data_IF_918480453703
#
_entry.id   IF_918480453703
#
_cell.length_a   1.000
_cell.length_b   1.000
_cell.length_c   1.000
_cell.angle_alpha   90.00
_cell.angle_beta   90.00
_cell.angle_gamma   90.00
#
_symmetry.space_group_name_H-M   'P 1'
#
loop_
_entity.id
_entity.type
_entity.pdbx_description
1 polymer ?
#
# COMPACT_ATOMS: atom_id res chain seq x y z
N UNK A 1 10.64 7.92 37.83
CA UNK A 1 10.99 7.36 36.04
C UNK A 1 9.79 7.98 35.25
N UNK A 2 9.93 8.15 33.77
CA UNK A 2 8.69 8.71 32.81
C UNK A 2 8.02 7.49 32.84
N UNK A 3 6.87 8.03 32.51
CA UNK A 3 5.70 6.60 32.46
C UNK A 3 5.69 5.66 30.97
N UNK A 4 5.53 4.84 31.28
CA UNK A 4 5.67 3.42 29.98
C UNK A 4 4.72 4.55 28.77
N UNK A 5 5.44 4.75 27.88
CA UNK A 5 5.00 5.07 26.51
C UNK A 5 3.89 4.13 26.02
N UNK A 6 2.57 4.16 26.01
CA UNK A 6 1.72 3.36 25.31
C UNK A 6 2.14 3.28 23.62
N UNK A 7 1.81 1.94 23.28
CA UNK A 7 2.10 1.57 22.07
C UNK A 7 1.40 2.40 21.09
N UNK A 8 1.16 3.28 21.15
CA UNK A 8 0.86 4.39 20.03
C UNK A 8 1.74 4.18 18.59
N UNK A 9 1.35 3.46 18.13
CA UNK A 9 1.22 3.24 16.13
C UNK A 9 3.15 3.57 16.51
N UNK A 10 4.04 3.17 16.70
CA UNK A 10 5.10 2.39 16.48
C UNK A 10 5.70 1.48 15.14
N UNK A 11 5.24 2.51 13.81
CA UNK A 11 5.94 2.13 12.22
C UNK A 11 4.60 2.56 11.68
N UNK A 12 3.94 3.40 12.39
CA UNK A 12 2.32 3.76 10.78
C UNK A 12 2.66 4.42 9.83
N UNK A 13 3.93 5.08 10.28
CA UNK A 13 4.86 6.12 9.01
C UNK A 13 5.59 5.20 7.71
N UNK A 14 6.30 5.92 7.32
CA UNK A 14 7.33 5.24 6.28
C UNK A 14 7.90 4.23 6.36
N UNK A 15 8.06 3.85 7.74
CA UNK A 15 8.56 2.53 7.72
C UNK A 15 8.02 1.32 7.36
N UNK A 16 6.50 1.05 7.22
CA UNK A 16 5.61 0.11 6.45
C UNK A 16 6.39 -0.10 5.51
N UNK A 17 6.68 0.50 4.26
CA UNK A 17 7.49 0.71 3.12
C UNK A 17 8.95 0.10 3.29
N UNK A 18 9.79 0.34 4.30
CA UNK A 18 11.11 0.49 4.68
C UNK A 18 11.95 -1.17 4.48
N UNK A 19 12.69 -1.14 3.25
CA UNK A 19 13.22 -2.38 3.30
C UNK A 19 14.14 -3.04 4.92
N UNK A 20 14.60 -4.47 4.66
CA UNK A 20 14.62 -5.14 5.92
C UNK A 20 16.40 -4.13 6.31
N UNK A 21 16.97 -4.27 5.37
CA UNK A 21 18.30 -3.25 5.03
C UNK A 21 18.27 -1.82 5.79
N UNK A 22 17.25 -1.14 4.86
CA UNK A 22 16.96 0.06 5.69
C UNK A 22 16.64 0.49 7.57
N UNK A 23 15.76 -0.55 7.85
CA UNK A 23 15.35 -0.69 8.73
C UNK A 23 16.25 -1.24 9.77
N UNK A 24 17.51 -2.03 9.42
CA UNK A 24 18.25 -2.56 10.18
C UNK A 24 19.96 -1.10 9.95
N UNK A 25 19.23 -0.07 9.43
CA UNK A 25 20.42 1.09 9.43
C UNK A 25 21.82 0.64 8.60
N UNK A 26 21.82 -0.52 7.01
CA UNK A 26 21.98 -0.69 6.63
C UNK A 26 22.24 0.14 5.36
N UNK A 27 22.92 0.13 4.23
CA UNK A 27 22.91 1.03 3.09
C UNK A 27 21.85 0.89 2.01
N UNK A 28 20.94 1.87 1.88
CA UNK A 28 20.24 1.93 1.21
C UNK A 28 20.69 2.14 -0.23
N UNK A 29 19.99 1.43 -1.24
CA UNK A 29 20.81 1.06 -2.58
C UNK A 29 18.54 1.05 -3.63
N UNK A 30 19.16 1.67 -5.03
CA UNK A 30 18.20 1.16 -5.55
C UNK A 30 16.89 -0.39 -5.77
N UNK A 31 18.12 -1.58 -4.65
CA UNK A 31 16.99 -2.46 -4.40
C UNK A 31 16.49 -2.28 -3.28
N UNK A 32 16.59 -1.32 -1.73
CA UNK A 32 16.06 -1.09 -0.99
C UNK A 32 14.55 -0.28 -1.81
N UNK A 33 14.84 0.49 -2.74
CA UNK A 33 13.64 1.22 -3.39
C UNK A 33 12.27 0.15 -3.97
N UNK A 34 13.24 -1.06 -4.41
CA UNK A 34 12.18 -2.13 -5.37
C UNK A 34 11.35 -2.73 -3.91
N UNK A 35 12.19 -2.98 -3.04
CA UNK A 35 11.25 -3.50 -1.88
C UNK A 35 9.92 -2.62 -1.24
N UNK A 36 10.05 -1.22 -1.18
CA UNK A 36 9.00 0.03 -0.92
C UNK A 36 8.03 -0.67 -1.93
N UNK A 37 8.21 -0.37 -3.03
CA UNK A 37 7.95 -0.80 -4.48
C UNK A 37 7.05 -2.33 -4.54
N UNK A 38 7.49 -2.87 -3.90
CA UNK A 38 6.47 -4.83 -3.67
C UNK A 38 5.81 -3.60 -2.39
N UNK A 39 5.88 -3.49 -1.78
CA UNK A 39 4.82 -2.89 -0.31
C UNK A 39 3.92 -2.40 -0.73
N UNK A 40 4.39 -1.35 -1.99
CA UNK A 40 3.62 -0.13 -2.65
C UNK A 40 1.95 -0.84 -3.49
N UNK A 41 2.75 -2.23 -4.44
CA UNK A 41 2.12 -2.90 -5.23
C UNK A 41 0.96 -3.57 -4.40
N UNK A 42 0.96 -4.13 -3.07
CA UNK A 42 0.07 -4.91 -2.33
C UNK A 42 -0.82 -3.31 -2.19
N UNK A 43 -0.35 -2.51 -1.51
CA UNK A 43 -1.55 -1.49 -1.11
C UNK A 43 -2.11 -1.26 -2.39
N UNK A 44 -2.20 -1.17 -3.49
CA UNK A 44 -2.75 -0.09 -4.42
C UNK A 44 -3.68 -1.36 -5.31
N UNK A 45 -3.56 -2.66 -5.07
CA UNK A 45 -4.12 -3.62 -5.49
C UNK A 45 -5.21 -4.39 -4.40
N UNK A 46 -4.95 -3.98 -3.04
CA UNK A 46 -5.57 -4.74 -2.09
C UNK A 46 -6.69 -3.74 -1.58
N UNK A 47 -7.98 -3.97 -1.34
CA UNK A 47 -9.17 -3.08 -0.61
C UNK A 47 -9.26 -3.83 0.97
N UNK A 48 -8.84 -2.15 1.68
CA UNK A 48 -8.88 -2.16 3.15
C UNK A 48 -10.39 -1.62 3.52
N UNK A 49 -11.09 -2.56 4.38
CA UNK A 49 -12.23 -1.98 4.96
C UNK A 49 -11.51 -0.75 6.41
N UNK A 50 -10.37 -1.54 7.01
CA UNK A 50 -9.57 -0.61 8.35
C UNK A 50 -8.14 -0.59 7.99
N UNK A 51 -7.77 0.48 8.88
CA UNK A 51 -6.16 0.58 9.19
C UNK A 51 -5.53 -0.22 9.61
N UNK A 52 -6.24 -1.05 10.52
CA UNK A 52 -5.64 -2.45 11.33
C UNK A 52 -5.40 -3.88 10.50
N UNK A 53 -6.25 -4.06 9.50
CA UNK A 53 -6.59 -4.62 8.08
C UNK A 53 -5.29 -4.95 7.44
N UNK A 54 -4.98 -2.79 6.88
CA UNK A 54 -4.03 -2.69 6.20
C UNK A 54 -2.84 -2.46 6.63
N UNK A 55 -2.39 -2.61 8.00
CA UNK A 55 -1.11 -2.53 8.34
C UNK A 55 -1.15 -4.11 9.07
N UNK A 56 -1.72 -5.44 8.82
CA UNK A 56 -1.66 -6.71 9.25
C UNK A 56 -1.17 -7.17 7.68
N UNK A 57 -2.06 -6.70 6.87
CA UNK A 57 -2.00 -7.13 5.28
C UNK A 57 -0.74 -6.68 4.91
N UNK A 58 0.42 -5.56 5.32
CA UNK A 58 1.23 -4.78 4.84
C UNK A 58 2.21 -5.17 5.27
N UNK A 59 2.06 -5.57 6.68
CA UNK A 59 3.14 -6.54 7.61
C UNK A 59 3.38 -8.06 6.77
N UNK A 60 2.17 -8.78 6.73
CA UNK A 60 2.80 -10.11 6.59
C UNK A 60 3.18 -9.97 4.90
N UNK A 61 3.05 -9.48 4.30
CA UNK A 61 3.32 -9.45 2.67
C UNK A 61 4.86 -8.89 2.65
N UNK A 62 5.54 -8.28 3.91
CA UNK A 62 6.68 -7.85 3.90
C UNK A 62 8.00 -9.48 4.06
N UNK A 63 7.00 -10.38 4.81
CA UNK A 63 7.67 -11.44 5.18
C UNK A 63 7.09 -12.58 3.56
N UNK A 64 6.69 -12.13 3.01
CA UNK A 64 6.52 -13.16 1.69
C UNK A 64 5.04 -13.66 1.50
N UNK A 65 4.11 -13.26 2.24
CA UNK A 65 2.68 -13.54 2.79
C UNK A 65 1.77 -12.80 1.88
N UNK A 66 0.93 -12.84 0.84
CA UNK A 66 0.04 -12.82 0.17
C UNK A 66 -0.82 -13.26 0.63
N UNK A 67 -2.03 -12.73 0.86
CA UNK A 67 -3.58 -13.07 0.74
C UNK A 67 -3.61 -14.14 -0.70
N UNK A 68 -4.58 -15.14 -0.51
CA UNK A 68 -5.11 -16.08 -1.59
C UNK A 68 -6.32 -15.12 -2.70
N UNK A 69 -6.54 -14.41 -2.18
CA UNK A 69 -6.94 -13.40 -2.50
C UNK A 69 -6.75 -12.22 -3.60
N UNK A 70 -5.94 -11.88 -2.64
CA UNK A 70 -4.88 -11.13 -3.72
C UNK A 70 -4.12 -11.85 -5.20
N UNK A 71 -3.41 -13.07 -4.77
CA UNK A 71 -2.85 -13.72 -5.71
C UNK A 71 -4.08 -14.52 -6.90
N UNK A 72 -4.93 -14.74 -6.31
CA UNK A 72 -5.96 -15.49 -7.61
C UNK A 72 -7.01 -13.97 -8.22
N UNK A 73 -6.96 -12.95 -7.91
CA UNK A 73 -7.09 -11.96 -8.36
C UNK A 73 -6.14 -10.91 -8.96
N UNK A 74 -4.93 -11.48 -8.53
CA UNK A 74 -4.14 -10.38 -9.56
C UNK A 74 -2.68 -11.91 -10.09
N UNK A 75 -2.79 -13.02 -10.21
CA UNK A 75 -1.50 -14.09 -10.27
C UNK A 75 -0.02 -13.23 -10.52
N UNK A 76 0.09 -12.65 -12.05
CA UNK A 76 1.24 -12.03 -12.10
C UNK A 76 1.39 -10.66 -11.93
N UNK A 77 0.50 -9.80 -10.94
CA UNK A 77 0.86 -9.09 -10.27
C UNK A 77 1.55 -9.49 -8.91
N UNK A 78 1.06 -10.54 -8.32
CA UNK A 78 1.75 -11.52 -7.37
C UNK A 78 3.00 -11.39 -6.93
N UNK A 79 3.21 -12.56 -8.32
CA UNK A 79 4.55 -13.12 -8.74
C UNK A 79 6.04 -11.75 -8.70
N UNK A 80 5.26 -10.66 -9.18
CA UNK A 80 6.35 -9.64 -9.69
C UNK A 80 6.25 -8.78 -7.97
N UNK A 81 5.07 -8.47 -7.33
CA UNK A 81 5.25 -8.30 -5.66
C UNK A 81 6.06 -8.95 -4.62
N UNK A 82 6.01 -10.23 -4.86
CA UNK A 82 6.71 -11.74 -4.44
C UNK A 82 8.85 -11.15 -4.20
N UNK A 83 8.94 -10.99 -6.22
CA UNK A 83 9.97 -10.60 -6.57
C UNK A 83 10.76 -9.25 -6.01
N UNK A 84 9.70 -8.29 -5.86
CA UNK A 84 10.52 -7.24 -4.91
C UNK A 84 10.37 -7.53 -3.86
N UNK A 85 9.28 -7.96 -3.03
CA UNK A 85 9.80 -8.26 -1.76
C UNK A 85 11.00 -9.26 -0.93
N UNK A 86 11.42 -10.08 -1.75
CA UNK A 86 12.56 -10.52 -1.47
C UNK A 86 13.61 -10.00 -0.54
N UNK A 87 13.54 -10.94 0.57
CA UNK A 87 14.86 -10.60 1.51
C UNK A 87 16.01 -10.34 1.28
N UNK A 88 16.77 -10.95 0.62
CA UNK A 88 17.93 -10.92 -0.41
C UNK A 88 17.63 -9.96 -1.50
N UNK A 89 18.13 -8.45 -1.26
CA UNK A 89 17.97 -7.45 -2.45
C UNK A 89 18.79 -7.55 -3.91
N UNK A 90 19.69 -8.67 -4.22
CA UNK A 90 20.40 -9.19 -5.32
C UNK A 90 19.11 -9.69 -6.28
N UNK A 91 18.15 -10.31 -5.40
CA UNK A 91 16.93 -11.63 -6.21
C UNK A 91 15.76 -10.19 -6.44
N UNK A 92 15.82 -8.67 -6.38
CA UNK A 92 14.87 -8.29 -6.85
C UNK A 92 15.47 -8.07 -8.03
N UNK A 93 13.93 -7.18 -8.65
CA UNK A 93 14.14 -7.27 -10.16
C UNK A 93 14.75 -5.39 -10.02
N UNK A 94 15.48 -5.03 -10.61
CA UNK A 94 15.36 -3.25 -11.35
C UNK A 94 14.20 -2.76 -11.76
N UNK A 95 14.49 -1.22 -11.47
CA UNK A 95 13.06 -0.91 -11.69
C UNK A 95 12.60 -1.05 -13.27
N UNK A 96 13.67 -1.01 -14.06
CA UNK A 96 13.63 -1.20 -15.59
C UNK A 96 13.18 -2.69 -15.72
N UNK A 97 13.85 -4.16 -15.24
CA UNK A 97 13.19 -5.17 -15.47
C UNK A 97 11.55 -5.13 -14.97
N UNK A 98 11.21 -4.26 -13.48
CA UNK A 98 9.82 -4.35 -13.69
C UNK A 98 8.94 -3.92 -14.72
N UNK A 99 9.68 -2.59 -14.91
CA UNK A 99 8.73 -1.76 -15.80
C UNK A 99 8.41 -2.51 -16.95
N UNK A 100 9.68 -3.30 -17.75
CA UNK A 100 8.94 -4.52 -18.77
C UNK A 100 8.16 -5.47 -18.32
N UNK A 101 8.57 -6.05 -17.47
CA UNK A 101 7.51 -7.16 -16.59
C UNK A 101 6.17 -6.71 -16.31
N UNK A 102 5.91 -5.50 -15.89
CA UNK A 102 4.30 -5.04 -16.24
C UNK A 102 3.63 -4.31 -17.38
N UNK A 103 4.71 -3.97 -18.69
CA UNK A 103 4.08 -3.67 -19.71
C UNK A 103 3.78 -4.92 -20.53
N UNK A 104 4.54 -5.89 -20.16
CA UNK A 104 4.19 -7.55 -20.56
C UNK A 104 2.61 -8.04 -20.18
N UNK A 105 2.18 -7.33 -18.71
CA UNK A 105 0.74 -7.25 -18.58
C UNK A 105 -0.02 -6.94 -18.53
N UNK A 106 0.41 -5.60 -18.83
CA UNK A 106 -0.47 -4.82 -19.43
C UNK A 106 -1.36 -4.74 -20.55
N UNK A 107 -0.65 -5.37 -22.13
CA UNK A 107 -1.48 -5.79 -23.19
C UNK A 107 -1.98 -7.03 -23.20
N UNK A 108 -2.53 -7.51 -21.39
CA UNK A 108 -3.41 -8.92 -21.22
C UNK A 108 -4.75 -8.36 -20.67
N UNK A 109 -4.64 -6.84 -20.26
CA UNK A 109 -5.85 -6.57 -19.63
C UNK A 109 -6.27 -4.96 -19.62
N UNK A 110 -6.42 -4.83 -21.06
CA UNK A 110 -6.76 -3.25 -20.58
C UNK A 110 -8.38 -3.15 -20.90
N UNK A 111 -9.06 -4.61 -20.65
CA UNK A 111 -10.49 -4.06 -20.60
C UNK A 111 -11.66 -3.75 -19.20
N UNK A 112 -10.73 -3.40 -18.48
CA UNK A 112 -11.56 -2.73 -17.37
C UNK A 112 -10.80 -2.33 -16.42
N UNK A 113 -10.74 -0.86 -16.83
CA UNK A 113 -10.27 0.21 -15.53
C UNK A 113 -12.10 0.60 -15.76
N UNK A 114 -13.08 0.38 -15.04
CA UNK A 114 -13.89 0.99 -14.05
C UNK A 114 -13.86 2.14 -14.33
N UNK A 115 -13.87 3.48 -14.88
CA UNK A 115 -14.37 5.14 -14.18
C UNK A 115 -14.25 5.25 -13.02
N UNK A 116 -13.31 6.16 -12.24
CA UNK A 116 -13.83 6.40 -10.85
C UNK A 116 -15.33 7.10 -11.06
N UNK A 117 -16.24 6.41 -10.33
CA UNK A 117 -17.82 6.91 -10.20
C UNK A 117 -16.89 7.76 -8.91
N UNK A 118 -16.96 8.75 -8.91
CA UNK A 118 -16.75 9.92 -7.70
C UNK A 118 -18.24 10.15 -7.26
N UNK A 119 -18.31 9.11 -5.84
CA UNK A 119 -19.51 9.63 -5.27
C UNK A 119 -19.81 10.74 -5.24
N UNK A 120 -20.89 11.70 -5.58
CA UNK A 120 -21.22 12.80 -5.01
C UNK A 120 -21.92 12.78 -4.08
N UNK A 121 -20.81 13.34 -3.53
CA UNK A 121 -20.78 14.13 -1.80
C UNK A 121 -22.11 15.12 -1.90
N UNK A 122 -23.49 15.17 -1.87
CA UNK A 122 -24.45 16.36 -1.78
C UNK A 122 -24.27 17.13 -1.15
N UNK A 123 -23.96 18.16 -1.38
CA UNK A 123 -23.52 19.60 -0.44
C UNK A 123 -24.42 19.62 0.85
N UNK A 124 -23.96 20.00 2.13
CA UNK A 124 -25.26 19.90 3.50
C UNK A 124 -25.85 21.34 3.03
N UNK A 125 -26.92 20.64 2.97
CA UNK A 125 -28.01 22.61 3.16
C UNK A 125 -28.46 22.73 4.02
N UNK A 126 -27.08 23.98 4.62
CA UNK A 126 -27.56 24.93 5.91
C UNK A 126 -28.89 25.81 5.18
N UNK A 127 -29.93 25.43 6.31
CA UNK A 127 -31.37 26.31 6.40
C UNK A 127 -30.94 27.14 7.32
N UNK A 128 -31.17 28.76 7.21
CA UNK A 128 -30.87 29.77 8.15
C UNK A 128 -32.29 29.47 8.99
N UNK A 129 -32.01 29.31 10.04
CA UNK A 129 -33.59 29.91 11.13
C UNK A 129 -33.17 30.51 11.68
N UNK A 130 -34.52 31.57 11.67
CA UNK A 130 -34.06 33.31 11.56
C UNK A 130 -33.92 33.66 13.32
N UNK A 131 -33.24 34.31 13.33
CA UNK A 131 -33.47 35.11 14.78
C UNK A 131 -34.44 36.13 14.66
N UNK A 132 -35.24 35.36 15.75
CA UNK A 132 -36.29 36.33 16.44
C UNK A 132 -35.90 36.99 17.71
N UNK A 133 -35.44 38.55 17.25
CA UNK A 133 -35.38 39.17 18.91
C UNK A 133 -36.91 39.03 19.81
N UNK A 134 -36.73 39.12 20.88
CA UNK A 134 -37.56 39.87 22.14
C UNK A 134 -36.70 40.72 22.89
N UNK A 135 -37.20 42.13 23.03
CA UNK A 135 -37.16 42.86 23.79
C UNK A 135 -38.17 43.81 23.98
#
# INVERSE_FOLDING_TARGET
PPPPSSPHTLGVGTHAYASPEQLAGRRCTDRSDMFSVGVLMVELFAVFGTGMERVVTLSNARRGDLSAAFIAENPRIASLTLQCLSLDPFLRPSAAALQRALEGARSASLARIPSPAIRHIPSPSISPSGASAMA
#
